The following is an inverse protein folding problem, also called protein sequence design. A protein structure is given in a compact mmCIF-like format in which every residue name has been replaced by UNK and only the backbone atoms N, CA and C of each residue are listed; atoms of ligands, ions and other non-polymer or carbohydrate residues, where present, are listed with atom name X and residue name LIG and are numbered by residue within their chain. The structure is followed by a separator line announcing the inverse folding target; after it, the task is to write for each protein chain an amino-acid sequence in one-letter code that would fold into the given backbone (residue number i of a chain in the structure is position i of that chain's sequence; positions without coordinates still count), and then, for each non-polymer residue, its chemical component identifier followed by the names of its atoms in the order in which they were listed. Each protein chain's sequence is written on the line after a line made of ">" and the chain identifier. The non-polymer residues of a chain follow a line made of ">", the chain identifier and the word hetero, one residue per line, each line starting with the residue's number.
data_IF_784215564064
#
_entry.id   IF_784215564064
#
_cell.length_a   1.000
_cell.length_b   1.000
_cell.length_c   1.000
_cell.angle_alpha   90.00
_cell.angle_beta   90.00
_cell.angle_gamma   90.00
#
_symmetry.space_group_name_H-M   'P 1'
#
loop_
_entity.id
_entity.type
_entity.pdbx_description
1 polymer ?
#
# COMPACT_ATOMS: atom_id res chain seq x y z
N UNK A 1 29.98 -2.94 27.45
CA UNK A 1 29.43 -1.78 27.13
C UNK A 1 29.85 -2.27 25.35
N UNK A 2 29.15 -2.52 24.71
CA UNK A 2 29.09 -2.49 23.76
C UNK A 2 28.81 -1.13 22.92
N UNK A 3 29.76 -1.02 21.99
CA UNK A 3 29.74 0.68 21.52
C UNK A 3 28.70 0.63 20.63
N UNK A 4 28.05 0.71 20.21
CA UNK A 4 26.72 1.16 19.12
C UNK A 4 27.48 2.13 17.73
N UNK A 5 28.20 1.24 16.91
CA UNK A 5 28.98 1.45 15.77
C UNK A 5 27.77 2.56 15.19
N UNK A 6 28.61 4.05 14.96
CA UNK A 6 27.69 5.13 14.12
C UNK A 6 28.01 4.75 12.97
N UNK A 7 26.86 4.46 12.14
CA UNK A 7 26.41 4.39 10.77
C UNK A 7 27.07 5.45 10.25
N UNK A 8 28.12 5.67 8.97
CA UNK A 8 28.97 6.57 8.65
C UNK A 8 27.52 7.16 7.73
N UNK A 9 28.00 8.83 7.98
CA UNK A 9 26.59 9.90 7.76
C UNK A 9 27.12 10.42 6.38
N UNK A 10 26.20 9.74 5.58
CA UNK A 10 26.73 10.07 4.54
C UNK A 10 27.01 11.44 3.52
N UNK A 11 27.94 12.24 2.74
CA UNK A 11 27.63 13.26 2.52
C UNK A 11 26.74 13.51 1.09
N UNK A 12 26.27 14.61 1.27
CA UNK A 12 24.72 15.20 1.05
C UNK A 12 24.81 14.82 -0.50
N UNK A 13 26.09 15.02 -1.38
CA UNK A 13 27.04 15.15 -2.29
C UNK A 13 26.24 13.38 -3.39
N UNK A 14 25.56 12.59 -3.04
CA UNK A 14 25.43 11.62 -3.52
C UNK A 14 23.92 11.43 -4.19
N UNK A 15 23.04 11.65 -2.83
CA UNK A 15 21.50 11.51 -2.83
C UNK A 15 20.82 12.08 -3.63
N UNK A 16 19.73 11.10 -4.48
CA UNK A 16 18.99 11.65 -5.20
C UNK A 16 18.13 12.69 -4.76
N UNK A 17 17.84 13.27 -5.62
CA UNK A 17 16.64 14.91 -5.51
C UNK A 17 15.35 13.90 -5.41
N UNK A 18 14.94 12.93 -6.22
CA UNK A 18 13.58 12.65 -7.08
C UNK A 18 14.21 10.70 -7.31
N UNK A 19 13.22 10.14 -6.63
CA UNK A 19 13.49 8.88 -6.96
C UNK A 19 11.93 7.97 -7.28
N UNK A 20 12.01 7.26 -8.42
CA UNK A 20 10.78 6.65 -8.91
C UNK A 20 11.10 5.19 -9.12
N UNK A 21 10.16 3.93 -9.00
CA UNK A 21 10.28 2.91 -9.33
C UNK A 21 8.24 2.29 -10.19
N UNK A 22 8.53 1.43 -10.99
CA UNK A 22 7.57 1.17 -11.35
C UNK A 22 7.77 -0.67 -12.36
N UNK A 23 6.72 -0.84 -12.51
CA UNK A 23 6.76 -1.95 -13.24
C UNK A 23 6.51 -1.87 -14.82
N UNK A 24 7.71 -2.83 -15.27
CA UNK A 24 7.28 -2.71 -17.22
C UNK A 24 6.33 -3.68 -17.62
N UNK A 25 4.91 -2.98 -17.13
CA UNK A 25 3.81 -4.01 -17.60
C UNK A 25 4.15 -3.88 -19.21
N UNK A 26 3.21 -5.14 -19.18
CA UNK A 26 3.22 -5.97 -20.96
C UNK A 26 3.14 -4.75 -21.85
N UNK A 27 3.60 -4.32 -22.74
CA UNK A 27 3.74 -3.26 -23.58
C UNK A 27 4.27 -1.62 -23.07
N UNK A 28 4.88 -1.81 -22.30
CA UNK A 28 5.30 -0.32 -21.95
C UNK A 28 7.31 0.04 -21.65
N UNK A 29 7.82 -1.45 -21.98
CA UNK A 29 9.15 -1.22 -22.22
C UNK A 29 9.69 -2.49 -22.85
N UNK A 30 10.38 -2.68 -23.91
CA UNK A 30 11.29 -3.78 -24.19
C UNK A 30 11.45 -4.60 -23.36
N UNK A 31 11.96 -4.67 -22.19
CA UNK A 31 12.73 -5.78 -21.43
C UNK A 31 11.76 -6.15 -20.57
N UNK A 32 10.61 -5.88 -19.74
CA UNK A 32 9.99 -5.66 -18.52
C UNK A 32 10.69 -5.79 -17.55
N UNK A 33 10.40 -6.29 -16.34
CA UNK A 33 10.77 -6.22 -15.02
C UNK A 33 10.33 -4.81 -13.95
N UNK A 34 11.35 -4.90 -12.95
CA UNK A 34 11.14 -3.67 -12.20
C UNK A 34 12.02 -3.00 -12.39
N UNK A 35 11.93 -2.12 -12.67
CA UNK A 35 13.00 -0.38 -12.89
C UNK A 35 12.46 0.14 -11.93
N UNK A 36 13.20 1.02 -11.66
CA UNK A 36 13.89 2.38 -10.98
C UNK A 36 14.83 3.07 -11.91
N UNK A 37 14.43 4.70 -11.75
CA UNK A 37 14.84 6.19 -11.67
C UNK A 37 15.02 6.89 -10.91
N UNK A 38 16.22 7.36 -11.18
CA UNK A 38 16.98 8.37 -10.16
C UNK A 38 17.23 9.74 -10.86
N UNK A 39 16.82 10.66 -10.07
CA UNK A 39 17.34 12.16 -11.07
C UNK A 39 18.09 12.63 -9.58
N UNK A 40 19.21 13.47 -10.13
CA UNK A 40 20.07 14.58 -9.39
C UNK A 40 19.43 16.03 -9.16
N UNK A 41 18.45 16.69 -9.92
CA UNK A 41 18.37 17.82 -10.99
C UNK A 41 17.03 18.27 -10.61
N UNK A 42 16.47 17.90 -9.53
CA UNK A 42 14.82 18.15 -9.09
C UNK A 42 13.68 17.26 -9.57
N UNK A 43 14.16 16.17 -10.58
CA UNK A 43 13.41 15.39 -11.14
C UNK A 43 13.35 15.89 -13.16
N UNK A 44 14.39 17.08 -13.01
CA UNK A 44 14.06 16.98 -14.76
C UNK A 44 14.59 15.85 -15.76
N UNK A 45 15.76 14.99 -15.10
CA UNK A 45 16.23 13.87 -15.88
C UNK A 45 16.31 12.58 -14.87
N UNK A 46 15.85 11.79 -16.07
CA UNK A 46 16.05 10.16 -15.48
C UNK A 46 17.26 9.44 -15.49
N UNK A 47 18.22 8.66 -14.76
CA UNK A 47 18.89 7.64 -15.22
C UNK A 47 18.46 6.84 -14.50
N UNK A 48 18.16 5.48 -15.37
CA UNK A 48 17.03 4.78 -15.00
C UNK A 48 18.06 2.62 -14.83
N UNK A 49 17.61 2.02 -13.99
CA UNK A 49 18.26 0.58 -13.94
C UNK A 49 17.32 -0.20 -13.88
N UNK A 50 17.31 -1.62 -14.21
CA UNK A 50 16.53 -2.62 -14.08
C UNK A 50 16.84 -3.30 -12.37
N UNK A 51 16.00 -3.44 -11.53
CA UNK A 51 16.20 -3.69 -10.03
C UNK A 51 15.94 -5.55 -9.40
N UNK A 52 14.76 -6.07 -10.54
CA UNK A 52 14.67 -7.02 -10.14
C UNK A 52 15.35 -8.07 -10.93
N UNK A 53 15.55 -9.70 -10.69
CA UNK A 53 16.24 -10.39 -11.29
C UNK A 53 15.70 -10.66 -12.95
N UNK A 54 16.86 -10.19 -14.00
CA UNK A 54 16.15 -10.71 -15.37
C UNK A 54 16.08 -12.10 -15.48
N UNK A 55 16.90 -12.80 -14.70
CA UNK A 55 16.38 -14.18 -14.92
C UNK A 55 15.04 -14.91 -14.39
N UNK A 56 14.32 -14.18 -13.54
CA UNK A 56 13.99 -14.26 -12.67
C UNK A 56 12.37 -14.86 -13.29
N UNK A 57 11.32 -16.11 -12.43
CA UNK A 57 10.30 -16.23 -12.76
C UNK A 57 9.63 -15.43 -13.58
N UNK A 58 9.36 -13.99 -13.30
CA UNK A 58 9.74 -12.34 -13.98
C UNK A 58 7.54 -12.35 -14.23
N UNK A 59 7.00 -11.14 -13.52
CA UNK A 59 5.91 -10.95 -14.04
C UNK A 59 5.55 -9.83 -12.62
N UNK A 60 6.15 -8.87 -12.72
CA UNK A 60 6.37 -7.83 -11.00
C UNK A 60 5.40 -6.87 -11.42
N UNK A 61 5.16 -6.39 -10.24
CA UNK A 61 3.87 -5.06 -10.71
C UNK A 61 3.54 -4.68 -9.27
N UNK A 62 3.24 -3.27 -8.97
CA UNK A 62 2.70 -2.39 -7.96
C UNK A 62 4.33 -2.12 -6.97
N UNK A 63 5.07 -1.60 -8.24
CA UNK A 63 6.39 -1.57 -7.39
C UNK A 63 6.48 -0.15 -6.47
N UNK A 64 6.58 -0.51 -5.23
CA UNK A 64 6.55 0.89 -4.65
C UNK A 64 8.11 1.20 -3.87
N UNK A 65 7.85 2.81 -3.45
CA UNK A 65 9.42 2.94 -3.29
C UNK A 65 9.49 4.22 -2.08
N UNK A 66 10.49 3.59 -1.76
CA UNK A 66 10.54 4.74 -0.25
C UNK A 66 11.90 4.71 0.42
N UNK A 67 12.49 5.84 1.75
CA UNK A 67 13.73 6.55 1.67
C UNK A 67 13.86 5.93 3.12
N UNK A 68 15.25 5.34 3.62
CA UNK A 68 16.29 5.28 4.77
C UNK A 68 16.09 6.77 5.16
N UNK A 69 16.41 6.90 6.73
CA UNK A 69 16.92 8.40 7.82
C UNK A 69 18.25 8.71 6.90
N UNK A 70 19.06 7.92 6.30
CA UNK A 70 20.56 8.26 6.06
C UNK A 70 20.14 8.36 4.24
N UNK A 71 19.28 8.16 3.37
CA UNK A 71 19.21 8.68 2.35
C UNK A 71 19.30 6.68 1.27
N UNK A 72 19.05 5.94 2.64
CA UNK A 72 19.00 4.76 1.43
C UNK A 72 18.01 4.87 0.84
N UNK A 73 17.73 3.71 -0.41
CA UNK A 73 16.67 3.32 -1.49
C UNK A 73 15.57 2.07 -0.57
N UNK A 74 14.57 1.68 -0.83
CA UNK A 74 14.33 0.61 -0.77
C UNK A 74 12.90 0.38 -1.59
N UNK A 75 13.15 -0.85 -2.30
CA UNK A 75 11.74 -0.92 -3.28
C UNK A 75 11.23 -2.06 -2.66
N UNK A 76 9.95 -2.21 -3.23
CA UNK A 76 8.81 -3.61 -2.89
C UNK A 76 8.31 -3.55 -4.20
N UNK A 77 7.94 -5.16 -4.83
CA UNK A 77 6.80 -5.10 -5.83
C UNK A 77 6.30 -6.32 -4.84
N UNK A 78 5.16 -6.91 -5.98
CA UNK A 78 4.45 -7.83 -6.13
C UNK A 78 5.24 -8.96 -7.10
N UNK A 79 5.66 -10.14 -6.60
CA UNK A 79 6.26 -10.78 -7.90
C UNK A 79 5.08 -11.87 -8.04
N UNK A 80 4.05 -11.77 -9.39
CA UNK A 80 3.06 -12.64 -9.46
C UNK A 80 3.26 -13.77 -9.78
N UNK A 81 4.78 -14.52 -10.62
CA UNK A 81 4.95 -15.72 -10.78
C UNK A 81 5.58 -16.05 -9.88
N UNK A 82 6.31 -16.02 -9.24
CA UNK A 82 7.04 -16.24 -7.65
C UNK A 82 6.02 -16.03 -6.55
N UNK A 83 4.91 -15.64 -6.85
CA UNK A 83 4.03 -15.70 -6.00
C UNK A 83 4.68 -15.19 -4.00
N UNK A 84 5.36 -13.94 -4.35
CA UNK A 84 6.10 -13.05 -3.21
C UNK A 84 5.58 -11.90 -3.25
N UNK A 85 5.98 -11.20 -1.97
CA UNK A 85 6.28 -10.01 -2.27
C UNK A 85 7.67 -9.84 -1.93
N UNK A 86 8.62 -9.09 -2.72
CA UNK A 86 9.77 -8.94 -2.87
C UNK A 86 10.68 -7.55 -2.95
N UNK A 87 11.33 -7.51 -2.25
CA UNK A 87 12.30 -6.15 -2.31
C UNK A 87 13.87 -6.46 -2.87
N UNK A 88 13.98 -4.94 -3.22
CA UNK A 88 15.21 -4.20 -3.19
C UNK A 88 15.90 -3.41 -2.57
N UNK A 89 17.36 -3.01 -2.46
CA UNK A 89 17.54 -1.71 -1.79
C UNK A 89 18.91 -1.66 -2.47
N UNK A 90 19.62 -0.12 -1.77
CA UNK A 90 20.46 0.87 -2.66
C UNK A 90 20.49 1.57 -1.51
N UNK A 91 22.04 1.54 -1.06
CA UNK A 91 23.10 2.55 -0.26
C UNK A 91 23.54 3.47 -1.15
N UNK A 92 24.24 3.51 -2.20
CA UNK A 92 24.84 4.55 -3.02
C UNK A 92 23.84 5.78 -4.12
N UNK A 93 22.25 5.84 -3.52
CA UNK A 93 21.82 6.71 -4.30
C UNK A 93 21.14 6.55 -5.31
N UNK A 94 20.90 4.73 -5.30
CA UNK A 94 20.11 4.23 -6.44
C UNK A 94 21.42 4.04 -7.57
N UNK A 95 22.58 4.05 -7.52
CA UNK A 95 23.38 3.62 -8.52
C UNK A 95 23.29 2.67 -8.68
N UNK A 96 23.10 1.69 -7.79
CA UNK A 96 23.40 -0.04 -7.72
C UNK A 96 22.26 -0.74 -6.70
N UNK A 97 21.60 -1.51 -7.23
CA UNK A 97 20.70 -2.17 -5.58
C UNK A 97 20.91 -3.74 -5.72
N UNK A 98 21.11 -4.13 -4.69
CA UNK A 98 21.48 -5.31 -4.45
C UNK A 98 21.03 -6.62 -4.35
N UNK A 99 21.11 -7.84 -4.47
CA UNK A 99 20.46 -9.17 -5.02
C UNK A 99 19.20 -8.78 -4.52
N UNK A 100 17.77 -8.67 -5.29
CA UNK A 100 16.15 -9.41 -4.53
C UNK A 100 16.59 -10.58 -3.48
N UNK A 101 15.40 -9.65 -2.80
CA UNK A 101 15.06 -10.65 -1.60
C UNK A 101 13.73 -10.92 -1.07
N UNK A 102 13.19 -11.90 -0.78
CA UNK A 102 11.86 -12.12 -0.33
C UNK A 102 11.72 -11.24 1.32
N UNK A 103 10.58 -10.80 1.03
CA UNK A 103 9.48 -10.25 2.08
C UNK A 103 8.29 -11.64 2.67
N UNK A 104 7.66 -11.94 2.11
CA UNK A 104 6.78 -13.33 2.25
C UNK A 104 6.45 -13.91 1.06
N UNK A 105 6.26 -14.82 1.39
CA UNK A 105 5.24 -15.82 0.22
C UNK A 105 3.98 -14.95 0.42
N UNK A 106 2.93 -15.29 -0.80
CA UNK A 106 1.75 -14.93 -0.41
C UNK A 106 0.45 -16.49 -0.99
N UNK A 107 -0.40 -16.22 -0.31
CA UNK A 107 -1.75 -17.06 -1.07
C UNK A 107 -2.15 -16.41 -2.49
N UNK A 108 -2.37 -15.51 -2.35
CA UNK A 108 -2.68 -14.55 -3.98
C UNK A 108 -1.79 -14.31 -4.55
N UNK A 109 -1.49 -14.23 -5.80
CA UNK A 109 -0.95 -14.21 -6.51
C UNK A 109 -0.41 -12.68 -6.97
N UNK A 110 -1.91 -12.30 -7.46
CA UNK A 110 -2.28 -10.72 -8.28
C UNK A 110 -3.58 -9.95 -7.59
N UNK A 111 -4.39 -10.60 -7.75
CA UNK A 111 -6.14 -10.28 -7.81
C UNK A 111 -6.60 -11.04 -6.55
N UNK A 112 -8.06 -11.02 -5.94
CA UNK A 112 -8.54 -12.08 -6.02
C UNK A 112 -10.67 -11.25 -5.92
N UNK A 113 -11.49 -11.54 -6.48
CA UNK A 113 -12.60 -11.17 -5.99
C UNK A 113 -12.95 -11.89 -5.03
N UNK A 114 -13.20 -10.41 -4.14
CA UNK A 114 -14.32 -10.52 -2.90
C UNK A 114 -15.86 -9.46 -3.33
N UNK A 115 -16.42 -10.21 -1.99
CA UNK A 115 -18.22 -9.15 -2.88
C UNK A 115 -18.18 -8.06 -2.65
N UNK A 116 -17.18 -6.95 -2.15
CA UNK A 116 -17.13 -6.09 -2.09
C UNK A 116 -16.12 -5.50 -3.65
N UNK A 117 -15.91 -5.69 -3.81
CA UNK A 117 -15.07 -5.77 -4.87
C UNK A 117 -14.77 -6.73 -5.94
N UNK A 118 -16.28 -7.15 -6.27
CA UNK A 118 -16.15 -8.47 -7.33
C UNK A 118 -15.89 -8.43 -9.02
N UNK A 119 -15.81 -7.27 -9.27
CA UNK A 119 -15.56 -6.98 -10.58
C UNK A 119 -14.29 -6.84 -10.75
N UNK A 120 -13.57 -5.51 -10.35
CA UNK A 120 -12.22 -5.00 -10.33
C UNK A 120 -11.13 -5.85 -10.05
N UNK A 121 -11.67 -6.37 -8.42
CA UNK A 121 -10.69 -7.53 -7.81
C UNK A 121 -10.42 -6.42 -7.31
N UNK A 122 -9.89 -6.96 -5.58
CA UNK A 122 -9.00 -6.84 -4.63
C UNK A 122 -7.38 -7.23 -5.26
N UNK A 123 -6.77 -5.95 -5.19
CA UNK A 123 -5.04 -6.31 -5.98
C UNK A 123 -4.37 -6.21 -5.04
N UNK A 124 -2.97 -7.15 -4.66
CA UNK A 124 -2.05 -7.69 -4.14
C UNK A 124 -1.04 -6.53 -4.52
N UNK A 125 -0.70 -5.46 -3.52
CA UNK A 125 0.36 -4.48 -4.04
C UNK A 125 1.13 -4.47 -2.24
N UNK A 126 2.27 -4.44 -2.95
CA UNK A 126 3.15 -4.03 -1.20
C UNK A 126 2.76 -2.27 -1.47
N UNK A 127 2.86 -1.97 0.54
CA UNK A 127 2.86 -0.58 0.80
C UNK A 127 4.02 -0.71 2.01
N UNK A 128 5.09 0.23 1.93
CA UNK A 128 6.31 0.73 3.02
C UNK A 128 6.69 1.29 3.02
N UNK A 129 7.06 1.69 3.97
CA UNK A 129 7.99 2.62 4.81
C UNK A 129 8.81 2.89 5.66
N UNK A 130 9.44 3.67 6.26
CA UNK A 130 10.28 3.23 6.89
C UNK A 130 10.57 4.43 8.36
N UNK A 131 11.01 4.24 9.35
CA UNK A 131 11.00 4.84 10.49
C UNK A 131 11.78 6.19 10.22
N UNK A 132 11.95 7.39 10.26
CA UNK A 132 12.69 8.24 9.70
C UNK A 132 13.12 9.44 10.95
N UNK A 133 12.93 9.40 12.06
CA UNK A 133 12.70 9.17 13.19
C UNK A 133 13.88 10.05 13.43
N UNK A 134 14.25 11.14 13.99
CA UNK A 134 15.67 12.09 14.67
C UNK A 134 16.51 10.93 15.63
N UNK A 135 15.45 10.02 16.39
CA UNK A 135 16.13 9.58 17.83
C UNK A 135 15.30 8.38 17.83
N UNK A 136 14.32 7.97 17.59
CA UNK A 136 13.33 7.04 17.80
C UNK A 136 13.86 5.84 17.96
N UNK A 137 13.64 4.65 18.60
CA UNK A 137 13.98 3.54 19.13
C UNK A 137 13.87 2.49 17.92
N UNK A 138 13.06 2.63 16.87
CA UNK A 138 12.98 1.58 15.73
C UNK A 138 13.38 2.57 14.49
N UNK A 139 14.03 3.47 14.63
CA UNK A 139 15.11 4.29 13.62
C UNK A 139 15.53 3.81 12.48
N UNK A 140 15.12 3.61 11.07
CA UNK A 140 15.83 3.06 10.04
C UNK A 140 14.78 1.78 9.78
N UNK A 141 13.69 0.90 11.07
CA UNK A 141 12.97 0.20 10.92
C UNK A 141 11.96 0.02 9.37
N UNK A 142 11.88 -0.69 8.67
CA UNK A 142 10.98 -0.72 7.43
C UNK A 142 10.40 -1.34 7.65
N UNK A 143 9.14 -1.05 7.34
CA UNK A 143 7.77 -1.65 7.64
C UNK A 143 6.89 -1.69 6.37
N UNK A 144 6.37 -3.19 6.23
CA UNK A 144 5.91 -3.38 4.54
C UNK A 144 4.68 -3.85 5.10
N UNK A 145 3.45 -3.61 3.65
CA UNK A 145 2.40 -4.10 4.22
C UNK A 145 1.77 -4.50 2.79
N UNK A 146 0.91 -5.80 3.03
CA UNK A 146 0.53 -6.51 1.46
C UNK A 146 -0.99 -6.68 1.90
N UNK A 147 -2.46 -6.94 1.38
CA UNK A 147 -3.36 -7.97 1.38
C UNK A 147 -2.81 -9.27 1.13
N UNK A 148 -3.77 -10.77 1.93
CA UNK A 148 -3.50 -11.65 1.41
C UNK A 148 -4.64 -12.34 2.21
N UNK A 149 -4.88 -13.50 1.80
CA UNK A 149 -5.68 -14.69 2.05
C UNK A 149 -5.24 -14.46 3.92
N UNK A 150 -6.48 -15.04 4.47
CA UNK A 150 -6.39 -15.47 6.13
C UNK A 150 -5.64 -16.91 6.20
N UNK A 151 -4.94 -17.42 7.31
CA UNK A 151 -4.65 -19.05 7.03
C UNK A 151 -5.41 -19.71 6.95
N UNK A 152 -7.15 -19.93 7.40
CA UNK A 152 -8.00 -20.66 6.62
C UNK A 152 -8.74 -20.72 5.42
N UNK A 153 -8.39 -19.53 4.89
CA UNK A 153 -8.16 -19.04 3.20
C UNK A 153 -9.61 -18.68 3.27
N UNK A 154 -10.54 -18.43 3.76
CA UNK A 154 -11.89 -17.91 3.68
C UNK A 154 -12.05 -16.46 3.22
N UNK A 155 -11.17 -15.42 4.42
CA UNK A 155 -11.36 -13.77 3.86
C UNK A 155 -9.82 -13.38 3.40
N UNK A 156 -10.18 -11.71 3.31
CA UNK A 156 -8.68 -11.74 2.80
C UNK A 156 -8.43 -10.38 4.28
N UNK A 157 -7.19 -10.68 4.33
CA UNK A 157 -6.55 -9.53 5.68
C UNK A 157 -5.28 -8.75 5.13
N UNK A 158 -5.20 -7.99 5.71
CA UNK A 158 -3.70 -6.82 5.52
C UNK A 158 -2.51 -7.29 6.51
N UNK A 159 -1.67 -8.13 6.14
CA UNK A 159 -0.57 -8.55 6.63
C UNK A 159 0.40 -7.38 6.28
N UNK A 160 1.47 -7.64 7.44
CA UNK A 160 3.10 -6.74 7.54
C UNK A 160 4.26 -7.57 7.55
N UNK A 161 5.19 -6.84 7.45
CA UNK A 161 6.42 -7.35 8.24
C UNK A 161 7.34 -6.46 7.97
N UNK A 162 8.34 -6.70 9.22
CA UNK A 162 9.18 -5.89 9.04
C UNK A 162 10.74 -6.09 9.51
N UNK A 163 11.57 -5.17 8.80
CA UNK A 163 13.19 -5.80 8.73
C UNK A 163 13.77 -4.50 9.28
N UNK A 164 14.96 -4.55 10.15
CA UNK A 164 15.67 -4.39 11.27
C UNK A 164 17.06 -4.11 10.78
N UNK A 165 17.44 -4.45 9.92
CA UNK A 165 18.56 -4.48 9.47
C UNK A 165 19.08 -4.36 7.86
N UNK A 166 18.01 -3.14 7.37
CA UNK A 166 18.45 -2.39 5.85
C UNK A 166 17.52 -3.22 4.99
N UNK A 167 16.82 -4.28 5.35
CA UNK A 167 15.95 -5.25 4.81
C UNK A 167 16.97 -6.29 4.16
N UNK A 168 18.18 -7.09 5.05
CA UNK A 168 18.68 -8.07 4.86
C UNK A 168 18.13 -9.06 5.22
N UNK A 169 17.66 -9.52 6.52
CA UNK A 169 16.54 -9.89 7.04
C UNK A 169 14.92 -9.45 7.16
N UNK A 170 13.84 -10.15 7.21
CA UNK A 170 12.58 -9.57 7.55
C UNK A 170 11.78 -10.60 8.51
N UNK A 171 10.94 -10.23 9.33
CA UNK A 171 9.87 -10.46 10.58
C UNK A 171 9.31 -11.76 9.53
N UNK A 172 8.62 -12.83 10.46
CA UNK A 172 7.46 -14.04 9.70
C UNK A 172 6.05 -12.47 9.60
N UNK A 173 5.22 -12.93 8.49
CA UNK A 173 4.29 -12.20 8.50
C UNK A 173 3.28 -11.89 9.39
N UNK A 174 2.51 -10.98 10.16
CA UNK A 174 1.54 -11.17 11.04
C UNK A 174 0.41 -9.93 10.35
N UNK A 175 -0.70 -9.87 10.88
CA UNK A 175 -1.85 -9.09 10.43
C UNK A 175 -1.50 -7.73 11.23
N UNK A 176 -2.16 -6.75 10.77
CA UNK A 176 -2.06 -5.36 11.38
C UNK A 176 -3.60 -4.91 11.61
N UNK A 177 -4.71 -6.08 12.12
CA UNK A 177 -5.72 -5.83 12.67
C UNK A 177 -5.97 -6.93 13.33
N UNK A 178 -7.22 -6.47 14.11
CA UNK A 178 -7.75 -7.75 15.17
C UNK A 178 -8.47 -8.93 14.03
N UNK A 179 -8.76 -10.02 14.76
CA UNK A 179 -9.16 -11.23 14.13
C UNK A 179 -10.51 -11.08 14.11
N UNK A 180 -11.25 -11.33 12.90
CA UNK A 180 -12.58 -11.16 13.12
C UNK A 180 -12.69 -12.43 11.78
N UNK A 181 -13.99 -13.17 11.32
CA UNK A 181 -14.08 -13.89 10.73
C UNK A 181 -15.01 -13.73 9.66
N UNK A 182 -15.52 -13.98 8.22
CA UNK A 182 -16.58 -13.29 7.33
C UNK A 182 -16.27 -11.82 6.94
N UNK A 183 -14.96 -11.67 7.25
CA UNK A 183 -14.97 -9.78 6.75
C UNK A 183 -13.34 -9.81 5.92
N UNK A 184 -13.98 -9.05 5.11
CA UNK A 184 -12.72 -8.75 4.02
C UNK A 184 -12.13 -7.39 3.87
N UNK A 185 -10.67 -7.37 3.88
CA UNK A 185 -10.33 -5.84 3.97
C UNK A 185 -8.82 -5.87 3.13
N UNK A 186 -9.40 -5.07 2.14
CA UNK A 186 -8.57 -4.47 0.48
C UNK A 186 -7.79 -3.04 0.80
N UNK A 187 -7.55 -3.17 -0.46
CA UNK A 187 -6.78 -1.43 -0.97
C UNK A 187 -6.19 -1.10 0.14
N UNK A 188 -5.31 -1.11 1.34
CA UNK A 188 -4.55 -0.89 2.03
C UNK A 188 -3.30 0.23 1.63
N UNK A 189 -3.01 1.23 2.53
CA UNK A 189 -1.61 1.92 2.18
C UNK A 189 -0.96 2.43 3.63
N UNK A 190 0.12 2.28 3.55
CA UNK A 190 0.48 2.55 4.70
C UNK A 190 1.56 3.85 5.05
N UNK A 191 1.75 4.68 5.83
CA UNK A 191 2.70 5.31 6.61
C UNK A 191 3.23 5.55 8.09
N UNK A 192 4.47 5.64 7.95
CA UNK A 192 5.35 5.87 8.80
C UNK A 192 5.48 7.35 9.26
N UNK A 193 4.76 7.68 10.33
CA UNK A 193 5.16 9.51 10.98
C UNK A 193 6.69 9.22 11.14
N UNK A 194 7.26 10.29 10.53
CA UNK A 194 8.70 11.10 10.56
C UNK A 194 8.77 11.32 11.85
N UNK A 195 7.72 11.83 12.51
CA UNK A 195 8.15 12.57 13.80
C UNK A 195 7.66 11.84 15.09
N UNK A 196 7.02 10.68 15.10
CA UNK A 196 6.84 9.74 16.18
C UNK A 196 7.15 8.62 16.18
N UNK A 197 7.27 8.46 14.65
CA UNK A 197 7.79 6.47 14.41
C UNK A 197 6.56 5.69 13.93
N UNK A 198 5.85 6.50 14.58
CA UNK A 198 3.70 5.51 14.71
C UNK A 198 3.91 4.99 12.78
N UNK A 199 3.45 3.81 12.92
CA UNK A 199 2.86 2.66 11.61
C UNK A 199 1.68 2.91 12.19
N UNK A 200 0.96 3.52 10.51
CA UNK A 200 -0.47 3.40 10.25
C UNK A 200 -0.65 2.71 8.53
N UNK A 201 -1.34 1.98 9.00
CA UNK A 201 -2.42 1.26 7.90
C UNK A 201 -3.65 2.07 7.26
N UNK A 202 -4.11 1.98 6.64
CA UNK A 202 -5.64 2.45 6.40
C UNK A 202 -5.69 1.10 5.07
N UNK A 203 -7.19 0.70 5.08
CA UNK A 203 -7.70 -0.24 4.62
C UNK A 203 -9.41 0.25 4.50
N UNK A 204 -9.97 -0.45 3.53
CA UNK A 204 -11.49 -0.47 3.48
C UNK A 204 -11.56 -2.03 4.47
N UNK A 205 -13.00 -2.14 4.99
CA UNK A 205 -13.20 -3.32 5.86
C UNK A 205 -14.85 -3.22 5.64
N UNK A 206 -15.34 -4.49 5.47
CA UNK A 206 -16.46 -5.06 5.51
C UNK A 206 -17.29 -5.36 6.74
N UNK A 207 -16.58 -5.08 7.70
CA UNK A 207 -16.85 -5.97 9.26
C UNK A 207 -18.37 -5.48 9.78
N UNK A 208 -18.61 -4.15 9.60
CA UNK A 208 -19.99 -3.18 9.30
C UNK A 208 -20.93 -3.20 8.41
N UNK A 209 -20.84 -4.45 7.40
CA UNK A 209 -21.55 -4.49 6.66
C UNK A 209 -23.31 -5.20 6.95
N UNK A 210 -24.00 -4.48 6.43
CA UNK A 210 -25.67 -4.83 7.19
C UNK A 210 -26.55 -5.49 5.78
N UNK A 211 -25.95 -6.06 4.65
CA UNK A 211 -26.39 -6.90 3.64
C UNK A 211 -26.52 -7.85 3.96
N UNK A 212 -25.52 -8.51 4.57
CA UNK A 212 -25.31 -9.83 4.72
C UNK A 212 -24.33 -10.45 3.79
N UNK A 213 -23.97 -9.67 2.60
CA UNK A 213 -22.85 -9.63 1.85
C UNK A 213 -21.58 -9.41 1.53
N UNK A 214 -21.19 -9.16 2.68
CA UNK A 214 -19.90 -8.57 2.72
C UNK A 214 -19.90 -7.03 1.32
N UNK A 215 -20.91 -6.30 1.01
CA UNK A 215 -21.12 -5.32 0.05
C UNK A 215 -20.51 -4.02 0.24
N UNK A 216 -20.84 -4.05 1.36
CA UNK A 216 -20.82 -2.56 2.15
C UNK A 216 -19.01 -2.62 2.54
N UNK A 217 -18.53 -1.32 2.48
CA UNK A 217 -17.30 -1.15 3.07
C UNK A 217 -17.52 0.76 4.09
N UNK A 218 -16.35 0.20 5.53
CA UNK A 218 -15.83 1.53 5.65
C UNK A 218 -14.60 1.38 5.54
N UNK A 219 -13.53 2.37 6.09
CA UNK A 219 -12.24 3.16 6.35
C UNK A 219 -11.84 2.29 7.61
N UNK A 220 -10.87 1.55 7.61
CA UNK A 220 -10.22 1.29 8.96
C UNK A 220 -9.21 2.52 9.34
N UNK A 221 -8.37 2.67 10.20
CA UNK A 221 -6.98 2.78 10.60
C UNK A 221 -6.54 2.11 11.88
N UNK A 222 -5.45 0.99 11.09
CA UNK A 222 -4.61 0.78 12.13
C UNK A 222 -3.06 0.94 12.74
N UNK A 223 -3.06 1.50 13.88
CA UNK A 223 -1.68 2.37 14.08
C UNK A 223 -0.59 1.27 15.30
N UNK A 224 0.55 1.42 14.96
CA UNK A 224 1.37 0.63 15.80
C UNK A 224 2.44 1.31 16.38
N UNK A 225 2.91 1.50 17.64
CA UNK A 225 4.15 2.43 18.05
C UNK A 225 5.54 1.81 17.98
N UNK A 226 5.53 0.39 17.14
CA UNK A 226 6.86 -0.48 17.02
C UNK A 226 6.54 -0.59 15.32
N UNK A 227 5.41 -1.40 14.78
CA UNK A 227 5.49 -1.57 13.65
C UNK A 227 5.19 -3.34 13.72
N UNK A 228 4.92 -3.92 14.73
CA UNK A 228 4.74 -5.57 15.21
C UNK A 228 3.21 -5.73 16.06
N UNK A 229 3.21 -4.64 17.19
CA UNK A 229 1.84 -4.64 17.91
C UNK A 229 0.94 -3.62 17.39
N UNK A 230 -0.15 -3.99 16.81
CA UNK A 230 -1.47 -3.04 16.41
C UNK A 230 -2.23 -2.99 17.36
N UNK A 231 -2.83 -1.97 17.90
CA UNK A 231 -3.96 -1.70 18.77
C UNK A 231 -5.36 -2.53 17.77
N UNK A 232 -6.20 -2.08 18.06
CA UNK A 232 -7.73 -2.65 17.86
C UNK A 232 -7.97 -0.91 16.44
N UNK A 233 -8.37 -1.77 15.48
CA UNK A 233 -8.79 -0.62 14.11
C UNK A 233 -9.32 0.58 14.70
N UNK A 234 -9.60 1.52 14.00
CA UNK A 234 -10.18 2.47 14.63
C UNK A 234 -11.08 2.76 13.03
N UNK A 235 -12.54 2.60 13.24
CA UNK A 235 -13.15 3.54 12.35
C UNK A 235 -12.91 4.98 11.97
N UNK A 236 -12.80 5.01 10.33
CA UNK A 236 -12.41 6.40 9.53
C UNK A 236 -13.92 7.44 9.25
N UNK A 237 -14.53 6.50 8.57
CA UNK A 237 -15.67 6.77 7.90
C UNK A 237 -16.65 6.57 9.00
N UNK A 238 -17.68 7.65 8.87
CA UNK A 238 -18.91 8.11 9.65
C UNK A 238 -20.41 7.55 8.77
N UNK A 239 -20.00 7.04 7.78
CA UNK A 239 -21.05 5.84 6.76
C UNK A 239 -20.20 5.24 5.62
N UNK A 240 -21.21 4.41 5.41
CA UNK A 240 -20.61 3.30 4.37
C UNK A 240 -20.53 3.21 3.23
N UNK A 241 -19.50 3.19 2.24
CA UNK A 241 -19.56 2.60 0.81
C UNK A 241 -20.06 1.35 0.36
N UNK A 242 -20.86 1.56 -0.73
CA UNK A 242 -21.30 0.48 -1.51
C UNK A 242 -21.02 0.23 -3.22
N UNK A 243 -20.12 -0.62 -3.50
CA UNK A 243 -19.81 -0.27 -5.39
C UNK A 243 -20.69 -1.73 -5.80
N UNK A 244 -21.19 -2.85 -5.35
CA UNK A 244 -21.90 -3.90 -5.51
C UNK A 244 -23.03 -3.03 -6.06
N UNK A 245 -24.04 -2.74 -5.26
CA UNK A 245 -25.56 -2.35 -5.51
C UNK A 245 -25.78 -0.37 -5.08
N UNK A 246 -27.01 -0.47 -5.74
CA UNK A 246 -27.56 1.01 -5.04
C UNK A 246 -28.82 0.64 -4.06
N UNK A 247 -28.26 0.18 -2.90
CA UNK A 247 -30.05 -0.31 -2.27
C UNK A 247 -30.62 -1.33 -2.67
N UNK A 248 -29.95 -2.37 -3.00
CA UNK A 248 -30.62 -3.38 -3.98
C UNK A 248 -31.05 -3.59 -5.40
N UNK A 249 -30.55 -2.01 -6.02
CA UNK A 249 -30.49 -1.95 -7.00
C UNK A 249 -29.31 -2.52 -8.43
N UNK A 250 -29.23 -3.38 -8.77
CA UNK A 250 -28.44 -4.19 -9.51
C UNK A 250 -28.95 -4.78 -11.29
N UNK A 251 -27.86 -4.16 -11.71
CA UNK A 251 -26.96 -3.30 -11.82
C UNK A 251 -27.83 -1.84 -11.63
N UNK A 252 -26.41 -1.09 -10.56
CA UNK A 252 -26.90 0.07 -10.16
C UNK A 252 -26.37 1.22 -11.87
N UNK A 253 -26.97 2.04 -12.22
CA UNK A 253 -26.38 3.04 -13.83
C UNK A 253 -25.82 3.84 -12.95
N UNK A 254 -25.00 4.26 -11.89
CA UNK A 254 -24.23 4.98 -11.11
C UNK A 254 -23.24 4.38 -10.68
N UNK A 255 -22.70 2.92 -10.44
CA UNK A 255 -21.46 2.68 -10.28
C UNK A 255 -20.43 2.38 -11.51
N UNK A 256 -19.48 2.29 -11.32
CA UNK A 256 -18.10 2.10 -12.57
C UNK A 256 -17.90 0.51 -12.19
N UNK A 257 -18.70 -0.68 -12.40
CA UNK A 257 -18.17 -1.87 -12.38
C UNK A 257 -16.99 -2.11 -12.40
N UNK A 258 -16.41 -1.46 -13.78
CA UNK A 258 -14.92 -1.95 -14.39
C UNK A 258 -13.95 -1.70 -12.93
N UNK A 259 -14.32 -0.07 -12.62
CA UNK A 259 -13.44 0.25 -11.39
C UNK A 259 -13.48 0.13 -10.32
N UNK A 260 -14.95 0.40 -9.96
CA UNK A 260 -15.54 -0.23 -8.42
C UNK A 260 -14.77 0.63 -7.76
N UNK A 261 -14.05 0.20 -6.17
CA UNK A 261 -13.54 1.17 -5.30
C UNK A 261 -12.38 1.73 -5.82
N UNK A 262 -11.83 1.42 -7.09
CA UNK A 262 -10.20 1.72 -8.05
C UNK A 262 -9.24 0.34 -7.06
N UNK A 263 -7.96 0.99 -7.55
CA UNK A 263 -6.82 0.13 -7.43
C UNK A 263 -6.33 -0.06 -5.43
N UNK A 264 -6.65 0.94 -4.74
CA UNK A 264 -5.65 1.33 -3.72
C UNK A 264 -6.41 2.39 -3.02
N UNK A 265 -5.83 2.86 -1.86
CA UNK A 265 -6.25 4.18 -0.97
C UNK A 265 -5.24 5.04 -0.78
N UNK A 266 -5.26 5.74 0.13
CA UNK A 266 -3.78 6.43 -0.10
C UNK A 266 -3.86 7.20 1.52
N UNK A 267 -2.88 7.16 1.96
CA UNK A 267 -2.47 7.76 3.84
C UNK A 267 -1.37 8.75 3.83
N UNK A 268 -1.31 9.45 4.81
CA UNK A 268 -0.06 10.33 5.08
C UNK A 268 -0.24 10.54 6.28
N UNK A 269 0.64 10.73 7.13
CA UNK A 269 1.17 10.71 8.35
C UNK A 269 2.18 11.57 9.04
N UNK A 270 2.11 12.61 9.84
CA UNK A 270 3.19 13.47 10.03
C UNK A 270 2.90 14.27 11.33
N UNK A 271 3.72 14.54 12.65
CA UNK A 271 3.47 14.90 13.68
C UNK A 271 2.31 14.62 14.95
N UNK A 272 1.97 13.51 14.55
CA UNK A 272 0.81 12.70 15.46
C UNK A 272 -0.43 12.68 14.88
N UNK A 273 -0.54 13.46 13.38
CA UNK A 273 -1.86 13.66 12.67
C UNK A 273 -1.98 12.39 11.21
N UNK A 274 -2.69 12.13 11.25
CA UNK A 274 -3.01 11.11 10.04
C UNK A 274 -4.22 11.18 8.75
N UNK A 275 -3.85 11.28 7.78
CA UNK A 275 -4.85 11.63 7.27
C UNK A 275 -5.09 10.35 5.89
N UNK A 276 -5.80 9.77 6.44
CA UNK A 276 -6.37 8.01 5.29
C UNK A 276 -7.12 8.97 3.83
N UNK A 277 -7.23 8.55 3.00
CA UNK A 277 -8.04 9.22 1.58
C UNK A 277 -7.98 7.60 1.01
N UNK A 278 -9.90 7.92 0.20
CA UNK A 278 -10.07 6.47 0.01
C UNK A 278 -11.52 7.44 -1.29
N UNK A 279 -11.83 6.61 -2.15
CA UNK A 279 -13.10 6.57 -3.00
C UNK A 279 -14.53 6.28 -2.64
N UNK A 280 -15.08 6.50 -2.19
CA UNK A 280 -16.61 6.57 -1.44
C UNK A 280 -18.10 6.91 -2.36
N UNK A 281 -18.79 5.65 -2.51
CA UNK A 281 -19.88 6.07 -3.35
C UNK A 281 -21.42 5.63 -2.54
N UNK A 282 -21.25 6.70 -1.39
CA UNK A 282 -21.94 6.50 -0.24
C UNK A 282 -23.52 7.54 -0.63
N UNK A 283 -23.26 8.59 -2.17
CA UNK A 283 -24.18 9.29 -2.66
C UNK A 283 -23.98 9.09 -4.08
N UNK A 284 -23.99 7.70 -4.38
CA UNK A 284 -23.65 7.52 -6.01
C UNK A 284 -25.03 7.73 -6.68
N UNK A 285 -26.24 7.68 -5.99
CA UNK A 285 -27.25 8.10 -6.49
C UNK A 285 -27.47 9.43 -6.53
N UNK A 286 -26.78 10.34 -5.84
CA UNK A 286 -27.27 11.52 -5.93
C UNK A 286 -26.96 12.36 -6.80
N UNK A 287 -27.87 13.24 -7.88
CA UNK A 287 -27.46 13.75 -8.60
C UNK A 287 -25.95 15.00 -8.57
N UNK A 288 -25.18 14.98 -9.25
CA UNK A 288 -24.18 15.98 -9.69
C UNK A 288 -24.64 17.22 -10.31
N UNK A 289 -25.04 18.17 -10.03
CA UNK A 289 -25.50 19.50 -10.62
C UNK A 289 -25.79 18.95 -11.89
N UNK A 290 -25.54 20.26 -13.09
CA UNK A 290 -26.52 20.42 -14.47
C UNK A 290 -26.73 19.33 -14.27
N UNK A 291 -28.37 18.80 -14.82
CA UNK A 291 -29.01 17.99 -15.79
C UNK A 291 -28.02 17.31 -17.13
N UNK A 292 -26.96 18.10 -17.73
CA UNK A 292 -26.44 18.25 -18.88
C UNK A 292 -25.21 17.52 -18.61
N UNK A 293 -24.64 17.93 -17.38
CA UNK A 293 -23.03 16.77 -17.12
C UNK A 293 -23.26 15.45 -16.70
N UNK A 294 -22.33 14.54 -17.24
CA UNK A 294 -22.79 13.50 -16.56
C UNK A 294 -23.27 12.35 -17.14
N UNK A 295 -24.38 13.09 -18.75
CA UNK A 295 -25.10 12.18 -19.35
C UNK A 295 -26.00 11.87 -17.75
N UNK A 296 -26.88 11.99 -16.77
CA UNK A 296 -27.85 12.21 -16.12
C UNK A 296 -27.02 10.88 -14.70
N UNK A 297 -25.82 10.35 -14.93
CA UNK A 297 -25.46 9.62 -14.19
C UNK A 297 -25.35 10.77 -12.60
N UNK A 298 -25.46 9.72 -11.50
CA UNK A 298 -25.17 10.07 -10.33
C UNK A 298 -23.49 10.69 -9.91
N UNK A 299 -23.54 11.14 -8.61
CA UNK A 299 -22.09 11.86 -8.22
C UNK A 299 -20.94 10.31 -8.77
N UNK A 300 -21.60 9.33 -8.57
CA UNK A 300 -20.40 8.34 -8.17
C UNK A 300 -19.67 7.81 -7.49
N UNK A 301 -18.64 7.93 -8.02
CA UNK A 301 -17.54 8.02 -6.62
C UNK A 301 -16.55 9.26 -6.60
N UNK A 302 -16.62 9.40 -5.05
CA UNK A 302 -15.60 10.68 -4.48
C UNK A 302 -14.61 10.46 -3.87
N UNK A 303 -13.45 11.58 -3.81
CA UNK A 303 -12.63 11.02 -3.26
C UNK A 303 -12.45 11.97 -1.82
N UNK A 304 -12.72 11.38 -0.95
CA UNK A 304 -12.48 11.63 0.54
C UNK A 304 -11.27 11.89 1.18
N UNK A 305 -11.09 12.63 2.62
CA UNK A 305 -10.01 12.43 3.76
C UNK A 305 -11.01 12.58 4.69
N UNK A 306 -9.61 12.23 6.07
CA UNK A 306 -9.84 12.41 7.32
C UNK A 306 -8.53 12.43 8.09
N UNK A 307 -8.65 13.89 8.90
CA UNK A 307 -7.81 13.82 9.92
C UNK A 307 -8.21 13.03 11.36
N UNK A 308 -7.14 12.12 11.85
CA UNK A 308 -7.09 11.24 12.74
C UNK A 308 -5.95 11.99 13.79
N UNK A 309 -6.12 11.83 15.12
CA UNK A 309 -5.51 11.91 16.00
C UNK A 309 -5.01 11.35 17.16
#
# INVERSE_FOLDING_TARGET
>A
MARASKAPRWPSRGRPTAAVAWDAASGGSPGGGVRFGRSRDHGATFTTSRIDDPNGPGRSIGATVTTGPDGQLYVAWNDIAANTITFNSSFDGGVTFGTPRVIAAKAIPFDIAIPAEFNRRALVYPACDVDRTAHGPFRGRITCAWMDLTPDGQDTDIFASFSDDQGATWAARFSVAESLGGVDRFNHWLATDPVTGQVNVSYYDTRNDSTGGNFETDVFLSRSPDGLHFAPSLRVTDAKSNEHDCNGLFPCPSINYGNQQGDYEGIAAFGGIVHAIWTDSRRNQERAGDPSCGRGRGIMEEVFTAALK
#
